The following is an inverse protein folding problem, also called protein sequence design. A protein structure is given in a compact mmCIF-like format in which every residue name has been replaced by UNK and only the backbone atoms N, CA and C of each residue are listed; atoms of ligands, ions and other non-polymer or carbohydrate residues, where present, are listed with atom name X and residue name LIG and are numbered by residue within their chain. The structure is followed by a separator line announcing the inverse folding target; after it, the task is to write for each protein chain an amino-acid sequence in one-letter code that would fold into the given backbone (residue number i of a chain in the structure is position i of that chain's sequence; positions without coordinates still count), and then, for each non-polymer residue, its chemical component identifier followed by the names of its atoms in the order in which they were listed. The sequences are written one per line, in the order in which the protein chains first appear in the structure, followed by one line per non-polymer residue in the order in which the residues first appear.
data_IF_922291842349
#
_entry.id   IF_922291842349
#
_cell.length_a   1.000
_cell.length_b   1.000
_cell.length_c   1.000
_cell.angle_alpha   90.00
_cell.angle_beta   90.00
_cell.angle_gamma   90.00
#
_symmetry.space_group_name_H-M   'P 1'
#
loop_
_entity.id
_entity.type
_entity.pdbx_description
1 polymer ?
#
# COMPACT_ATOMS: atom_id res chain seq x y z
N UNK A 1 -43.86 -10.03 20.16
CA UNK A 1 -43.43 -10.59 19.05
C UNK A 1 -41.93 -10.35 18.60
N UNK A 2 -41.25 -11.54 18.55
CA UNK A 2 -39.72 -11.08 18.09
C UNK A 2 -39.02 -10.54 16.65
N UNK A 3 -38.63 -9.40 16.17
CA UNK A 3 -38.20 -9.68 15.02
C UNK A 3 -37.62 -10.18 14.28
N UNK A 4 -37.04 -10.28 13.29
CA UNK A 4 -36.06 -10.51 12.39
C UNK A 4 -34.15 -10.33 13.08
N UNK A 5 -34.61 -8.87 13.38
CA UNK A 5 -33.20 -8.53 13.90
C UNK A 5 -33.13 -7.59 15.12
N UNK A 6 -31.92 -7.88 15.56
CA UNK A 6 -30.43 -8.48 15.24
C UNK A 6 -30.88 -9.97 15.39
N UNK A 7 -30.46 -10.80 14.33
CA UNK A 7 -30.10 -12.13 14.14
C UNK A 7 -29.30 -12.78 15.03
N UNK A 8 -28.35 -11.94 15.50
CA UNK A 8 -27.87 -12.50 16.42
C UNK A 8 -27.61 -12.55 18.07
N UNK A 9 -28.89 -11.85 18.49
CA UNK A 9 -29.48 -11.63 19.74
C UNK A 9 -30.76 -11.17 19.98
N UNK A 10 -31.30 -12.87 20.42
CA UNK A 10 -32.50 -12.99 20.68
C UNK A 10 -33.29 -11.88 21.93
N UNK A 11 -32.54 -11.85 22.74
CA UNK A 11 -32.73 -10.47 23.47
C UNK A 11 -33.27 -9.10 23.35
N UNK A 12 -32.65 -8.80 22.52
CA UNK A 12 -32.57 -7.75 21.20
C UNK A 12 -33.84 -7.49 20.88
N UNK A 13 -33.94 -8.65 19.84
CA UNK A 13 -34.94 -9.02 18.49
C UNK A 13 -36.23 -9.12 19.20
N UNK A 14 -36.81 -9.66 20.82
CA UNK A 14 -37.52 -9.44 21.60
C UNK A 14 -37.92 -7.78 22.13
N UNK A 15 -37.06 -6.89 22.28
CA UNK A 15 -36.79 -5.74 22.52
C UNK A 15 -37.86 -4.81 21.46
N UNK A 16 -38.99 -4.27 21.70
CA UNK A 16 -39.83 -3.94 21.15
C UNK A 16 -39.90 -2.12 20.84
N UNK A 17 -38.86 -1.61 22.05
CA UNK A 17 -38.48 0.05 21.60
C UNK A 17 -37.50 0.11 20.77
N UNK A 18 -37.24 1.50 20.25
CA UNK A 18 -36.17 2.14 19.43
C UNK A 18 -35.22 1.21 20.25
N UNK A 19 -34.80 0.94 21.20
CA UNK A 19 -33.30 0.80 21.80
C UNK A 19 -32.99 -0.86 21.13
N UNK A 20 -33.85 -1.08 20.64
CA UNK A 20 -33.24 -2.72 19.92
C UNK A 20 -32.71 -2.22 18.52
N UNK A 21 -32.60 -1.28 18.11
CA UNK A 21 -32.24 -0.93 16.59
C UNK A 21 -30.19 -0.47 17.18
N UNK A 22 -30.47 0.72 17.92
CA UNK A 22 -29.67 1.26 18.58
C UNK A 22 -28.22 0.30 18.89
N UNK A 23 -28.61 -0.72 19.59
CA UNK A 23 -27.79 -1.65 20.57
C UNK A 23 -27.34 -3.03 19.46
N UNK A 24 -28.65 -3.09 18.47
CA UNK A 24 -27.62 -4.24 17.60
C UNK A 24 -27.07 -3.68 16.07
N UNK A 25 -26.58 -2.20 16.34
CA UNK A 25 -25.30 -1.63 15.78
C UNK A 25 -24.72 -1.36 16.68
N UNK A 26 -24.89 -1.35 17.31
CA UNK A 26 -23.60 -1.09 18.68
C UNK A 26 -22.86 -2.23 19.03
N UNK A 27 -23.81 -3.45 19.30
CA UNK A 27 -22.75 -5.13 19.06
C UNK A 27 -23.24 -5.65 18.09
N UNK A 28 -23.31 -4.81 16.82
CA UNK A 28 -22.96 -5.78 15.86
C UNK A 28 -21.48 -6.47 15.21
N UNK A 29 -20.30 -6.07 16.20
CA UNK A 29 -19.01 -6.40 16.00
C UNK A 29 -18.62 -7.17 17.23
N UNK A 30 -19.60 -7.20 18.25
CA UNK A 30 -18.96 -7.73 19.40
C UNK A 30 -19.20 -9.35 19.14
N UNK A 31 -18.53 -9.99 18.55
CA UNK A 31 -19.05 -11.56 18.14
C UNK A 31 -19.10 -12.68 19.15
N UNK A 32 -18.11 -11.93 20.30
CA UNK A 32 -17.96 -13.12 21.77
C UNK A 32 -19.76 -12.86 22.22
N UNK A 33 -19.99 -11.56 22.38
CA UNK A 33 -21.32 -11.59 22.78
C UNK A 33 -22.68 -12.36 22.00
N UNK A 34 -22.12 -12.70 20.32
CA UNK A 34 -23.49 -13.36 19.69
C UNK A 34 -24.30 -14.57 20.31
N UNK A 35 -25.59 -14.54 20.46
CA UNK A 35 -26.02 -15.94 20.68
C UNK A 35 -25.66 -17.10 20.20
N UNK A 36 -24.62 -18.23 20.86
CA UNK A 36 -24.44 -19.38 20.29
C UNK A 36 -22.95 -19.32 19.84
N UNK A 37 -22.64 -18.39 19.86
CA UNK A 37 -21.02 -18.01 19.21
C UNK A 37 -19.78 -19.05 20.15
N UNK A 38 -19.40 -19.95 19.38
CA UNK A 38 -18.22 -20.76 19.47
C UNK A 38 -16.71 -20.38 19.49
N UNK A 39 -15.92 -20.39 20.22
CA UNK A 39 -14.02 -20.19 19.85
C UNK A 39 -14.02 -20.49 18.30
N UNK A 40 -14.05 -21.53 18.04
CA UNK A 40 -13.86 -21.52 16.33
C UNK A 40 -14.41 -20.28 15.58
N UNK A 41 -15.71 -20.34 15.54
CA UNK A 41 -16.59 -19.67 14.69
C UNK A 41 -16.27 -18.64 14.90
N UNK A 42 -16.17 -17.87 16.01
CA UNK A 42 -15.42 -16.30 16.38
C UNK A 42 -14.08 -15.96 15.40
N UNK A 43 -12.77 -16.82 15.67
CA UNK A 43 -12.03 -16.82 14.96
C UNK A 43 -12.27 -17.13 13.12
N UNK A 44 -13.16 -18.10 12.88
CA UNK A 44 -13.13 -17.91 11.41
C UNK A 44 -14.15 -16.48 10.93
N UNK A 45 -15.19 -15.85 11.70
CA UNK A 45 -15.50 -14.76 11.36
C UNK A 45 -14.54 -13.70 11.50
N UNK A 46 -13.38 -13.31 12.54
CA UNK A 46 -12.43 -12.28 12.35
C UNK A 46 -11.92 -12.50 11.25
N UNK A 47 -11.17 -13.69 10.99
CA UNK A 47 -10.60 -13.61 9.73
C UNK A 47 -11.64 -13.44 8.29
N UNK A 48 -12.72 -13.72 8.21
CA UNK A 48 -13.12 -13.13 7.24
C UNK A 48 -13.59 -11.81 7.00
N UNK A 49 -13.76 -11.26 8.22
CA UNK A 49 -13.57 -9.74 8.27
C UNK A 49 -12.69 -9.16 7.85
N UNK A 50 -11.57 -9.59 8.68
CA UNK A 50 -9.97 -8.97 7.82
C UNK A 50 -9.81 -9.09 6.37
N UNK A 51 -10.13 -10.10 5.88
CA UNK A 51 -10.48 -9.97 4.55
C UNK A 51 -11.18 -8.60 3.98
N UNK A 52 -12.71 -8.81 4.17
CA UNK A 52 -13.47 -7.54 3.48
C UNK A 52 -13.18 -6.20 4.77
N UNK A 53 -12.52 -5.67 5.11
CA UNK A 53 -11.55 -4.60 6.04
C UNK A 53 -10.47 -4.41 4.88
N UNK A 54 -9.54 -5.41 4.75
CA UNK A 54 -8.09 -5.31 3.57
C UNK A 54 -9.03 -4.98 1.88
N UNK A 55 -9.53 -5.51 1.63
CA UNK A 55 -10.46 -5.07 0.36
C UNK A 55 -11.02 -3.42 0.47
N UNK A 56 -11.81 -3.21 1.50
CA UNK A 56 -12.11 -1.88 1.83
C UNK A 56 -10.81 -0.72 1.44
N UNK A 57 -9.64 -1.21 2.09
CA UNK A 57 -8.59 -0.39 1.91
C UNK A 57 -7.96 -0.08 0.44
N UNK A 58 -8.28 -1.52 -0.26
CA UNK A 58 -7.93 -1.54 -1.55
C UNK A 58 -8.57 -0.71 -2.04
N UNK A 59 -10.12 -0.84 -2.39
CA UNK A 59 -10.83 -0.02 -3.25
C UNK A 59 -10.93 1.73 -2.64
N UNK A 60 -10.17 2.08 -1.12
CA UNK A 60 -10.28 3.08 -1.03
C UNK A 60 -8.74 3.71 -2.09
N UNK A 61 -7.82 3.42 -1.66
CA UNK A 61 -6.09 3.53 -2.63
C UNK A 61 -6.86 3.67 -3.98
N UNK A 62 -7.66 2.30 -4.50
CA UNK A 62 -7.41 2.09 -5.94
C UNK A 62 -8.71 3.69 -6.58
N UNK A 63 -9.50 4.31 -5.63
CA UNK A 63 -10.29 5.30 -5.65
C UNK A 63 -9.45 6.52 -5.61
N UNK A 64 -8.45 6.89 -4.92
CA UNK A 64 -7.54 8.03 -4.63
C UNK A 64 -6.70 7.97 -6.52
N UNK A 65 -6.28 7.26 -6.49
CA UNK A 65 -5.56 6.54 -8.21
C UNK A 65 -6.42 6.88 -9.11
N UNK A 66 -7.74 6.88 -9.18
CA UNK A 66 -8.67 6.37 -9.94
C UNK A 66 -9.13 8.27 -10.46
N UNK A 67 -9.36 9.01 -9.23
CA UNK A 67 -9.68 10.19 -9.29
C UNK A 67 -8.91 11.33 -9.67
N UNK A 68 -7.41 10.85 -9.65
CA UNK A 68 -6.37 11.63 -9.90
C UNK A 68 -6.01 11.33 -11.08
N UNK A 69 -5.99 10.17 -12.09
CA UNK A 69 -6.06 10.52 -13.14
C UNK A 69 -6.81 10.62 -14.02
N UNK A 70 -8.24 10.80 -13.47
CA UNK A 70 -9.36 11.03 -14.58
C UNK A 70 -9.75 12.43 -14.35
N UNK A 71 -9.17 12.86 -13.01
CA UNK A 71 -10.34 14.64 -12.98
C UNK A 71 -9.13 15.57 -12.22
N UNK A 72 -7.56 14.62 -11.86
CA UNK A 72 -6.57 15.33 -11.25
C UNK A 72 -5.98 16.37 -12.20
N UNK A 73 -4.57 16.99 -11.33
CA UNK A 73 -3.77 17.63 -12.60
C UNK A 73 -2.43 17.41 -12.58
N UNK A 74 -2.19 15.67 -12.51
CA UNK A 74 -0.66 14.80 -12.02
C UNK A 74 0.13 15.18 -12.92
N UNK A 75 -0.22 14.77 -14.63
CA UNK A 75 0.99 15.55 -15.79
C UNK A 75 1.42 16.87 -15.51
N UNK A 76 0.34 17.39 -14.69
CA UNK A 76 0.76 19.25 -14.92
C UNK A 76 1.78 19.60 -13.75
N UNK A 77 1.26 18.92 -12.60
CA UNK A 77 1.75 18.80 -11.53
C UNK A 77 3.32 18.25 -11.58
N UNK A 78 3.51 17.30 -11.89
CA UNK A 78 5.16 16.80 -11.87
C UNK A 78 5.91 18.22 -13.10
N UNK A 79 5.38 18.06 -14.20
CA UNK A 79 6.28 19.49 -14.45
C UNK A 79 6.69 20.89 -13.80
N UNK A 80 5.93 21.13 -12.73
CA UNK A 80 6.10 22.42 -12.07
C UNK A 80 5.59 21.96 -10.18
N UNK A 81 5.81 21.06 -9.60
CA UNK A 81 5.51 20.63 -8.46
C UNK A 81 5.71 21.79 -7.29
N UNK A 82 5.90 22.90 -7.13
CA UNK A 82 6.06 24.00 -6.16
C UNK A 82 4.87 24.64 -6.21
N UNK A 83 4.72 24.60 -7.68
CA UNK A 83 3.51 25.84 -7.95
C UNK A 83 1.93 25.37 -8.13
N UNK A 84 2.33 24.04 -8.71
CA UNK A 84 0.86 23.62 -9.24
C UNK A 84 0.34 23.45 -7.87
N UNK A 85 -0.77 23.41 -7.75
CA UNK A 85 -2.01 22.81 -6.53
C UNK A 85 -2.41 21.16 -6.84
N UNK A 86 -2.50 20.32 -6.08
CA UNK A 86 -2.68 18.84 -6.75
C UNK A 86 -4.06 19.14 -6.69
N UNK A 87 -4.97 18.47 -7.61
CA UNK A 87 -6.50 18.18 -7.99
C UNK A 87 -6.90 16.75 -7.31
N UNK A 88 -7.50 17.19 -6.15
CA UNK A 88 -8.12 15.28 -5.56
C UNK A 88 -9.10 15.26 -6.39
N UNK A 89 -10.05 15.63 -7.19
CA UNK A 89 -11.42 15.22 -7.89
C UNK A 89 -12.15 16.11 -8.16
N UNK A 90 -13.15 15.97 -8.80
CA UNK A 90 -14.51 17.54 -9.58
C UNK A 90 -15.12 17.36 -8.55
N UNK A 91 -15.55 18.65 -8.19
CA UNK A 91 -17.15 18.47 -7.54
C UNK A 91 -18.25 18.87 -8.56
N UNK A 92 -19.16 18.04 -8.21
CA UNK A 92 -20.45 17.94 -8.75
C UNK A 92 -21.55 18.29 -7.73
N UNK A 93 -22.12 19.07 -7.56
CA UNK A 93 -22.98 19.96 -6.72
C UNK A 93 -23.78 20.80 -6.95
N UNK A 94 -25.53 19.83 -7.63
CA UNK A 94 -26.62 20.62 -7.91
C UNK A 94 -27.04 22.08 -7.62
N UNK A 95 -26.80 22.16 -6.05
CA UNK A 95 -27.18 22.99 -5.42
C UNK A 95 -25.76 24.18 -5.61
N UNK A 96 -25.03 24.04 -6.27
CA UNK A 96 -23.48 25.55 -6.78
C UNK A 96 -24.75 26.49 -7.34
N UNK A 97 -24.70 27.78 -6.74
CA UNK A 97 -24.89 28.82 -7.85
C UNK A 97 -23.74 29.15 -8.36
N UNK A 98 -23.87 29.90 -9.77
CA UNK A 98 -22.56 30.37 -10.76
C UNK A 98 -21.15 31.10 -9.68
N UNK A 99 -21.12 31.68 -8.44
CA UNK A 99 -20.62 32.11 -7.85
C UNK A 99 -19.90 30.92 -7.09
N UNK A 100 -19.90 30.05 -6.24
CA UNK A 100 -19.67 28.96 -5.70
C UNK A 100 -18.96 28.23 -7.32
N UNK A 101 -19.72 28.16 -8.13
CA UNK A 101 -18.84 27.36 -9.56
C UNK A 101 -17.53 27.81 -9.67
N UNK A 102 -17.62 29.29 -9.81
CA UNK A 102 -16.48 30.28 -10.42
C UNK A 102 -15.64 30.32 -9.21
N UNK A 103 -15.65 30.12 -8.11
CA UNK A 103 -14.65 30.37 -6.92
C UNK A 103 -13.98 28.53 -6.66
N UNK A 104 -14.77 27.47 -6.71
CA UNK A 104 -14.07 26.49 -7.07
C UNK A 104 -13.42 25.75 -8.29
N UNK A 105 -13.85 26.35 -9.16
CA UNK A 105 -12.72 26.56 -10.32
C UNK A 105 -11.67 26.66 -10.59
N UNK A 106 -10.39 26.10 -9.98
CA UNK A 106 -9.28 26.35 -9.51
C UNK A 106 -8.15 24.91 -10.07
N UNK A 107 -7.07 25.60 -9.71
CA UNK A 107 -6.14 24.65 -9.90
C UNK A 107 -5.59 24.09 -11.55
N UNK A 108 -6.00 25.31 -12.45
CA UNK A 108 -5.73 25.28 -13.62
C UNK A 108 -7.11 24.40 -14.36
N UNK A 109 -7.87 24.07 -13.65
CA UNK A 109 -8.89 23.54 -14.17
C UNK A 109 -10.31 23.94 -14.42
N UNK A 110 -10.78 23.77 -15.39
CA UNK A 110 -12.00 24.34 -16.75
C UNK A 110 -13.53 23.77 -15.62
N UNK A 111 -13.28 23.17 -14.80
CA UNK A 111 -14.70 23.27 -13.72
C UNK A 111 -14.23 23.12 -12.27
N UNK A 112 -15.17 22.80 -11.60
CA UNK A 112 -14.96 22.89 -9.99
C UNK A 112 -14.15 21.61 -9.25
N UNK A 113 -13.38 22.02 -8.43
CA UNK A 113 -12.13 21.26 -7.70
C UNK A 113 -11.80 21.15 -6.72
N UNK A 114 -11.38 19.92 -6.30
CA UNK A 114 -11.40 20.41 -4.78
C UNK A 114 -9.61 19.70 -4.80
N UNK A 115 -8.89 20.91 -4.11
CA UNK A 115 -7.55 20.47 -3.48
C UNK A 115 -6.94 20.17 -2.58
N UNK A 116 -6.42 18.76 -2.79
CA UNK A 116 -5.87 17.82 -2.04
C UNK A 116 -4.77 18.06 -1.18
N UNK A 117 -4.48 17.97 -0.21
CA UNK A 117 -3.44 18.22 1.20
C UNK A 117 -2.93 16.60 1.45
N UNK A 118 -3.47 15.36 0.83
CA UNK A 118 -2.96 14.13 1.42
C UNK A 118 -1.85 13.79 1.53
N UNK A 119 -0.77 14.67 0.24
CA UNK A 119 0.10 14.08 0.02
C UNK A 119 0.62 13.41 -1.15
N UNK A 120 -0.26 12.86 -1.55
CA UNK A 120 -0.78 11.14 -2.14
C UNK A 120 0.46 11.76 -3.75
N UNK A 121 0.39 12.74 -4.58
CA UNK A 121 0.95 13.45 -5.34
C UNK A 121 2.50 13.19 -5.58
N UNK A 122 2.83 13.80 -4.44
CA UNK A 122 4.50 13.63 -3.62
C UNK A 122 4.64 12.02 -3.93
N UNK A 123 4.07 11.49 -3.29
CA UNK A 123 4.53 10.17 -2.72
C UNK A 123 4.38 8.78 -3.77
N UNK A 124 3.30 9.41 -5.06
CA UNK A 124 3.65 8.82 -6.31
C UNK A 124 4.37 9.43 -7.73
N UNK A 125 4.77 10.29 -7.31
CA UNK A 125 5.81 11.15 -8.17
C UNK A 125 7.50 10.49 -7.86
N UNK A 126 7.36 10.23 -6.28
CA UNK A 126 8.64 10.32 -6.07
C UNK A 126 8.68 8.49 -6.31
N UNK A 127 8.16 7.57 -6.28
CA UNK A 127 8.10 5.97 -6.37
C UNK A 127 8.11 5.95 -7.87
N UNK A 128 8.37 7.10 -8.83
CA UNK A 128 8.11 6.54 -10.02
C UNK A 128 6.63 6.69 -11.56
N UNK A 129 5.89 6.73 -10.38
CA UNK A 129 4.74 7.61 -11.31
C UNK A 129 4.92 8.68 -12.27
N UNK A 130 4.47 9.02 -13.63
CA UNK A 130 4.81 10.06 -14.08
C UNK A 130 3.21 10.25 -15.24
N UNK A 131 2.34 9.26 -15.71
CA UNK A 131 1.26 9.63 -16.16
C UNK A 131 0.39 9.15 -15.62
N UNK A 132 -1.14 9.96 -16.32
CA UNK A 132 -2.06 9.15 -15.76
C UNK A 132 -2.24 7.80 -15.97
N UNK A 133 -1.56 7.41 -17.10
CA UNK A 133 -2.16 5.58 -17.13
C UNK A 133 -1.22 5.41 -16.12
N UNK A 134 -0.05 5.46 -15.22
CA UNK A 134 0.54 5.00 -14.53
C UNK A 134 -0.65 5.00 -13.29
N UNK A 135 -1.34 5.60 -13.39
CA UNK A 135 -1.92 5.99 -12.18
C UNK A 135 -3.08 4.92 -12.19
N UNK A 136 -4.00 5.23 -13.50
CA UNK A 136 -4.86 4.22 -13.91
C UNK A 136 -4.82 2.78 -14.26
N UNK A 137 -3.30 2.14 -14.29
CA UNK A 137 -3.34 0.87 -13.95
C UNK A 137 -3.31 0.84 -13.20
N UNK A 138 -2.42 1.19 -12.27
CA UNK A 138 -2.45 1.38 -10.52
C UNK A 138 -4.30 0.77 -9.87
N UNK A 139 -4.91 1.62 -10.15
CA UNK A 139 -6.45 1.71 -9.85
C UNK A 139 -7.14 0.40 -10.15
N UNK A 140 -6.68 -0.30 -11.42
CA UNK A 140 -7.35 -1.34 -11.92
C UNK A 140 -6.96 -2.71 -10.93
N UNK A 141 -5.26 -2.26 -11.16
CA UNK A 141 -4.49 -3.63 -10.21
C UNK A 141 -4.90 -3.55 -8.61
N UNK A 142 -5.23 -2.58 -8.03
CA UNK A 142 -5.75 -2.25 -6.59
C UNK A 142 -7.53 -2.62 -6.61
N UNK A 143 -7.65 -2.40 -7.75
CA UNK A 143 -9.60 -3.16 -7.63
C UNK A 143 -9.33 -4.49 -7.95
N UNK A 144 -8.61 -5.03 -8.72
CA UNK A 144 -8.29 -6.85 -8.65
C UNK A 144 -8.03 -7.33 -7.44
N UNK A 145 -7.09 -6.74 -6.75
CA UNK A 145 -7.04 -6.78 -5.55
C UNK A 145 -7.79 -7.00 -4.73
N UNK A 146 -8.70 -6.06 -4.40
CA UNK A 146 -9.76 -5.86 -3.84
C UNK A 146 -10.28 -7.16 -3.66
N UNK A 147 -10.82 -6.97 -4.83
CA UNK A 147 -11.70 -8.89 -5.64
C UNK A 147 -11.70 -9.65 -5.37
N UNK A 148 -9.99 -9.72 -5.57
CA UNK A 148 -9.16 -11.57 -4.93
C UNK A 148 -9.08 -11.38 -3.17
N UNK A 149 -9.60 -10.18 -2.51
CA UNK A 149 -9.30 -10.45 -0.91
C UNK A 149 -11.20 -10.52 -0.27
N UNK A 150 -11.70 -9.99 -1.18
CA UNK A 150 -13.28 -10.58 -1.02
C UNK A 150 -13.85 -11.96 -1.60
N UNK A 151 -13.02 -12.09 -2.38
CA UNK A 151 -13.12 -13.73 -2.64
C UNK A 151 -12.63 -14.78 -1.89
N UNK A 152 -11.42 -14.50 -1.26
CA UNK A 152 -10.78 -15.47 -0.43
C UNK A 152 -11.04 -15.15 1.00
N UNK A 153 -11.81 -14.04 1.29
CA UNK A 153 -12.65 -13.72 2.74
C UNK A 153 -13.96 -14.73 2.53
N UNK A 154 -14.69 -15.02 0.97
CA UNK A 154 -15.78 -15.83 1.30
C UNK A 154 -15.46 -17.18 0.90
N UNK A 155 -14.34 -17.47 0.56
CA UNK A 155 -13.70 -18.92 0.48
C UNK A 155 -13.42 -19.87 1.52
N UNK A 156 -12.85 -19.14 2.40
CA UNK A 156 -12.51 -19.54 3.84
C UNK A 156 -13.50 -19.26 5.18
N UNK A 157 -14.72 -19.01 4.22
CA UNK A 157 -16.06 -18.92 5.20
C UNK A 157 -16.85 -20.44 4.62
N UNK A 158 -16.26 -21.09 3.75
CA UNK A 158 -17.28 -22.23 2.57
C UNK A 158 -16.47 -23.13 3.54
N UNK A 159 -17.64 -24.54 3.66
CA UNK A 159 -16.83 -25.44 4.62
C UNK A 159 -15.40 -26.22 4.78
N UNK A 160 -15.30 -26.23 3.40
CA UNK A 160 -13.75 -27.23 2.67
C UNK A 160 -12.63 -26.34 3.27
N UNK A 161 -12.90 -24.95 3.40
CA UNK A 161 -11.29 -24.35 3.23
C UNK A 161 -11.51 -23.37 4.69
N UNK A 162 -12.61 -23.62 5.60
CA UNK A 162 -12.58 -23.14 7.40
C UNK A 162 -11.25 -23.63 7.62
N UNK A 163 -10.40 -22.77 8.46
CA UNK A 163 -9.20 -23.16 9.07
C UNK A 163 -9.69 -23.20 10.26
N UNK A 164 -9.27 -24.17 10.57
CA UNK A 164 -9.37 -25.05 12.24
C UNK A 164 -8.44 -23.74 13.10
N UNK A 165 -9.41 -24.29 14.54
CA UNK A 165 -9.06 -22.96 15.76
C UNK A 165 -6.98 -23.53 16.26
N UNK A 166 -6.66 -24.34 15.84
CA UNK A 166 -5.34 -25.23 15.78
C UNK A 166 -4.38 -24.28 14.84
N UNK A 167 -5.08 -24.25 13.78
CA UNK A 167 -4.36 -23.20 12.52
C UNK A 167 -4.32 -21.75 13.24
N UNK A 168 -5.19 -21.19 13.85
CA UNK A 168 -5.50 -19.85 14.14
C UNK A 168 -4.22 -19.47 15.55
N UNK A 169 -4.09 -20.71 16.18
CA UNK A 169 -3.50 -20.23 17.53
C UNK A 169 -1.86 -20.81 17.02
N UNK A 170 -1.53 -20.98 15.97
CA UNK A 170 -0.48 -21.31 15.60
C UNK A 170 0.33 -19.93 15.12
N UNK A 171 1.38 -19.98 16.56
CA UNK A 171 1.69 -18.40 16.79
C UNK A 171 3.01 -18.56 16.06
N UNK A 172 4.09 -19.24 16.41
CA UNK A 172 5.13 -19.50 15.72
C UNK A 172 5.22 -19.15 14.15
N UNK A 173 5.08 -20.45 13.15
CA UNK A 173 4.39 -20.44 11.64
C UNK A 173 3.95 -19.04 11.39
N UNK A 174 3.06 -18.60 12.52
CA UNK A 174 2.66 -16.98 11.74
C UNK A 174 3.34 -15.99 12.15
N UNK A 175 4.51 -15.78 13.12
CA UNK A 175 5.36 -15.09 12.85
C UNK A 175 6.64 -15.41 12.29
N UNK A 176 6.67 -16.53 11.69
CA UNK A 176 7.68 -16.82 10.72
C UNK A 176 7.50 -15.90 9.16
N UNK A 177 6.55 -16.68 9.37
CA UNK A 177 5.52 -16.08 7.76
C UNK A 177 5.44 -14.53 7.71
N UNK A 178 5.16 -13.78 8.57
CA UNK A 178 4.67 -12.26 8.75
C UNK A 178 6.26 -11.90 8.56
N UNK A 179 7.36 -12.12 9.80
CA UNK A 179 9.08 -11.60 9.70
C UNK A 179 9.08 -11.62 8.58
N UNK A 180 9.42 -12.83 8.03
CA UNK A 180 9.95 -13.32 6.57
C UNK A 180 9.56 -12.90 5.35
N UNK A 181 7.98 -13.29 5.30
CA UNK A 181 7.29 -13.18 4.24
C UNK A 181 6.72 -11.86 4.17
N UNK A 182 5.69 -11.28 4.98
CA UNK A 182 5.22 -9.94 5.02
C UNK A 182 5.80 -8.90 4.72
N UNK A 183 6.76 -8.99 6.17
CA UNK A 183 7.68 -8.03 6.12
C UNK A 183 9.07 -7.89 5.02
N UNK A 184 9.66 -9.35 5.34
CA UNK A 184 11.35 -9.09 4.56
C UNK A 184 10.76 -9.08 3.53
N UNK A 185 10.29 -10.33 2.93
CA UNK A 185 9.75 -10.33 1.11
C UNK A 185 9.61 -9.38 0.58
N UNK A 186 8.35 -8.30 1.70
CA UNK A 186 7.68 -7.21 0.90
C UNK A 186 8.97 -6.00 0.68
N UNK A 187 9.38 -5.94 2.27
CA UNK A 187 10.70 -5.06 1.74
C UNK A 187 11.92 -5.41 1.07
N UNK A 188 11.97 -6.12 0.64
CA UNK A 188 13.10 -6.78 -0.44
C UNK A 188 12.10 -6.35 -1.95
N UNK A 189 11.20 -6.94 -2.45
CA UNK A 189 10.40 -6.20 -3.37
C UNK A 189 10.28 -4.75 -3.54
N UNK A 190 10.18 -4.44 -2.67
CA UNK A 190 10.09 -2.85 -2.69
C UNK A 190 11.50 -2.22 -2.56
N UNK A 191 12.77 -2.74 -1.93
CA UNK A 191 13.79 -2.63 -2.65
C UNK A 191 14.08 -2.92 -3.69
N UNK A 192 13.25 -3.15 -4.61
CA UNK A 192 13.39 -3.63 -5.91
C UNK A 192 12.53 -2.85 -6.83
N UNK A 193 11.52 -2.64 -6.45
CA UNK A 193 10.69 -1.17 -6.99
C UNK A 193 11.64 -0.19 -7.09
N UNK A 194 12.26 0.38 -6.04
CA UNK A 194 13.05 1.54 -6.13
C UNK A 194 14.16 1.71 -6.70
N UNK A 195 14.87 0.61 -7.10
CA UNK A 195 16.23 0.36 -7.77
C UNK A 195 15.86 0.14 -9.26
N UNK A 196 14.56 -0.36 -9.67
CA UNK A 196 14.34 -0.53 -11.24
C UNK A 196 13.39 0.28 -11.49
N UNK A 197 12.95 1.48 -10.75
CA UNK A 197 11.28 2.09 -11.28
C UNK A 197 12.24 3.09 -10.56
N UNK A 198 11.79 3.84 -9.76
CA UNK A 198 11.66 5.01 -8.61
C UNK A 198 13.25 5.68 -9.16
N UNK A 199 14.51 5.49 -8.99
CA UNK A 199 15.44 5.66 -9.12
C UNK A 199 15.59 5.88 -10.61
N UNK A 200 15.82 5.24 -11.55
CA UNK A 200 15.56 5.57 -12.97
C UNK A 200 14.75 6.77 -13.31
N UNK A 201 12.86 6.77 -12.76
CA UNK A 201 12.54 7.62 -13.16
C UNK A 201 12.83 8.94 -12.48
N UNK A 202 13.18 8.97 -11.40
CA UNK A 202 13.91 10.03 -11.04
C UNK A 202 15.29 10.63 -11.52
N UNK A 203 15.84 10.06 -12.77
CA UNK A 203 17.03 10.29 -13.07
C UNK A 203 16.13 10.64 -15.11
N UNK A 204 15.15 10.10 -14.56
CA UNK A 204 14.53 10.99 -16.21
C UNK A 204 14.42 9.79 -17.47
N UNK A 205 14.77 8.53 -16.79
CA UNK A 205 14.97 7.25 -17.90
C UNK A 205 13.86 6.70 -17.52
N UNK A 206 12.56 6.43 -18.64
CA UNK A 206 11.67 5.78 -18.27
C UNK A 206 11.46 3.78 -18.25
N UNK A 207 11.41 3.88 -17.21
CA UNK A 207 11.21 2.02 -17.32
C UNK A 207 9.51 1.95 -16.61
N UNK A 208 8.81 0.79 -17.42
CA UNK A 208 7.87 0.42 -17.51
C UNK A 208 7.83 -1.20 -17.43
N UNK A 209 6.83 -2.15 -17.71
CA UNK A 209 6.52 -3.01 -17.83
C UNK A 209 6.81 -3.79 -18.94
N UNK A 210 7.24 -2.98 -20.10
CA UNK A 210 7.56 -3.12 -21.63
C UNK A 210 9.11 -3.41 -21.67
N UNK A 211 9.86 -2.76 -20.89
CA UNK A 211 11.35 -2.44 -21.08
C UNK A 211 12.04 -2.73 -19.76
N UNK A 212 11.50 -3.01 -18.69
CA UNK A 212 12.32 -3.72 -17.30
C UNK A 212 13.27 -4.71 -17.45
N UNK A 213 13.18 -5.44 -18.18
CA UNK A 213 13.45 -6.94 -17.97
C UNK A 213 15.15 -6.63 -19.35
N UNK A 214 14.95 -5.51 -20.06
CA UNK A 214 15.84 -4.97 -21.01
C UNK A 214 16.82 -3.83 -20.56
N UNK A 215 16.29 -3.26 -19.48
CA UNK A 215 17.19 -2.15 -19.00
C UNK A 215 17.50 -2.22 -17.34
N UNK A 216 18.88 -2.68 -17.47
CA UNK A 216 19.60 -2.86 -16.19
C UNK A 216 19.73 -1.90 -15.35
N UNK A 217 18.94 -1.63 -13.85
CA UNK A 217 19.19 -0.44 -13.15
C UNK A 217 20.36 -0.17 -12.68
N UNK A 218 22.02 -0.96 -13.07
CA UNK A 218 23.30 -0.28 -12.89
C UNK A 218 24.15 -0.91 -14.14
N UNK A 219 25.04 -0.46 -14.14
CA UNK A 219 25.90 -0.46 -15.77
C UNK A 219 26.83 -1.03 -15.69
N UNK A 220 27.02 -2.24 -14.34
CA UNK A 220 27.65 -3.02 -14.12
C UNK A 220 26.93 -4.57 -14.02
N UNK A 221 25.64 -4.57 -14.10
CA UNK A 221 24.51 -5.25 -14.16
C UNK A 221 24.84 -6.43 -12.52
N UNK A 222 24.50 -7.22 -12.72
CA UNK A 222 24.43 -8.00 -10.96
C UNK A 222 26.27 -8.50 -10.80
N UNK A 223 27.11 -8.54 -11.79
CA UNK A 223 28.17 -9.13 -11.33
C UNK A 223 29.00 -8.44 -10.01
N UNK A 224 28.80 -7.49 -9.70
CA UNK A 224 29.96 -7.14 -8.55
C UNK A 224 28.51 -7.30 -7.41
N UNK A 225 27.31 -8.19 -7.18
CA UNK A 225 26.90 -8.66 -6.00
C UNK A 225 27.11 -9.98 -5.93
N UNK A 226 27.47 -10.86 -7.01
CA UNK A 226 28.05 -12.16 -6.95
C UNK A 226 29.73 -12.03 -6.55
N UNK A 227 30.27 -11.15 -7.65
CA UNK A 227 31.89 -11.36 -6.50
C UNK A 227 32.13 -10.55 -5.70
N UNK A 228 30.95 -10.02 -4.82
CA UNK A 228 31.33 -9.27 -3.26
C UNK A 228 31.24 -8.03 -3.26
N UNK A 229 32.00 -7.29 -4.68
CA UNK A 229 32.12 -5.93 -4.56
C UNK A 229 31.14 -5.11 -4.81
N UNK A 230 30.65 -5.16 -3.36
CA UNK A 230 29.19 -4.43 -3.43
C UNK A 230 29.34 -3.15 -3.29
N UNK A 231 30.86 -2.53 -3.04
CA UNK A 231 30.79 -0.72 -2.49
C UNK A 231 30.65 -0.20 -4.27
N UNK A 232 30.78 -1.28 -5.64
CA UNK A 232 30.61 -0.54 -6.73
C UNK A 232 29.18 -0.06 -6.82
N UNK A 233 27.92 -0.24 -5.89
CA UNK A 233 26.32 -0.06 -5.83
C UNK A 233 25.72 1.24 -5.56
N UNK A 234 27.59 1.56 -4.99
CA UNK A 234 27.37 3.00 -4.19
C UNK A 234 28.27 4.04 -4.91
N UNK A 235 28.78 3.87 -6.06
CA UNK A 235 29.23 4.60 -6.83
C UNK A 235 28.95 5.63 -7.53
N UNK A 236 29.55 7.13 -7.24
CA UNK A 236 28.74 8.06 -8.14
C UNK A 236 27.31 7.94 -8.04
N UNK A 237 26.75 8.37 -6.68
CA UNK A 237 25.49 9.19 -6.33
C UNK A 237 25.04 10.22 -7.29
N UNK A 238 24.05 10.38 -6.79
CA UNK A 238 23.07 11.88 -7.58
C UNK A 238 24.38 13.08 -6.68
N UNK A 239 23.71 14.05 -7.69
CA UNK A 239 24.71 15.25 -7.01
C UNK A 239 24.37 16.31 -6.86
N UNK A 240 24.82 17.09 -5.79
CA UNK A 240 23.95 18.39 -5.52
C UNK A 240 23.15 19.26 -6.61
N UNK A 241 23.49 19.13 -7.26
CA UNK A 241 23.03 20.00 -8.52
C UNK A 241 21.62 19.04 -9.23
N UNK A 242 21.65 18.08 -8.76
CA UNK A 242 20.40 16.94 -9.63
C UNK A 242 19.40 17.95 -9.52
N UNK A 243 18.41 17.42 -10.72
CA UNK A 243 17.38 17.98 -11.16
C UNK A 243 16.36 16.81 -11.06
N UNK A 244 15.86 16.78 -10.05
CA UNK A 244 14.56 15.34 -9.91
C UNK A 244 13.98 15.12 -10.99
N UNK A 245 13.62 13.90 -11.63
CA UNK A 245 12.94 13.66 -12.98
C UNK A 245 13.49 13.84 -14.33
N UNK A 246 15.22 14.10 -13.90
CA UNK A 246 15.99 14.27 -15.12
C UNK A 246 16.76 13.80 -15.29
N UNK A 247 17.94 13.80 -16.47
CA UNK A 247 19.46 13.23 -16.40
C UNK A 247 20.00 14.57 -15.90
N UNK A 248 19.86 15.38 -15.29
CA UNK A 248 20.54 16.75 -15.41
C UNK A 248 21.32 16.34 -14.08
N UNK A 249 22.86 16.30 -13.30
CA UNK A 249 23.53 16.03 -12.29
C UNK A 249 22.91 14.74 -11.74
N UNK A 250 22.30 13.60 -12.90
CA UNK A 250 22.48 12.47 -12.06
C UNK A 250 23.39 11.44 -11.98
N UNK A 251 23.37 10.68 -11.36
CA UNK A 251 24.43 9.51 -10.86
C UNK A 251 24.02 7.99 -11.06
N UNK A 252 24.84 7.36 -10.98
CA UNK A 252 24.50 5.94 -11.13
C UNK A 252 24.42 4.72 -9.90
N UNK A 253 24.85 5.27 -8.69
CA UNK A 253 24.56 4.71 -7.75
C UNK A 253 23.08 4.33 -7.84
N UNK A 254 22.99 3.02 -7.03
CA UNK A 254 21.31 2.48 -6.60
C UNK A 254 21.33 2.05 -5.25
N UNK A 255 22.13 2.06 -4.01
CA UNK A 255 22.47 2.21 -3.05
C UNK A 255 23.34 2.66 -2.25
N UNK A 256 23.37 3.71 -1.57
CA UNK A 256 23.72 4.74 -0.94
C UNK A 256 23.60 4.77 1.12
N UNK A 257 24.43 5.57 1.01
CA UNK A 257 24.17 5.99 2.88
C UNK A 257 24.54 7.93 3.36
N UNK A 258 24.28 8.21 2.36
CA UNK A 258 24.39 9.67 2.13
C UNK A 258 24.27 10.61 3.52
N UNK A 259 22.88 10.17 4.07
CA UNK A 259 22.36 10.91 5.02
C UNK A 259 22.25 12.04 4.51
N UNK A 260 21.09 13.15 5.47
CA UNK A 260 20.71 14.27 5.05
C UNK A 260 19.63 14.42 3.55
N UNK A 261 19.70 15.72 2.92
CA UNK A 261 18.53 15.33 2.07
C UNK A 261 18.94 15.63 0.44
N UNK A 262 18.44 15.47 -0.17
CA UNK A 262 18.31 15.74 -1.53
C UNK A 262 18.33 17.56 -1.91
N UNK A 263 18.97 18.26 -1.88
CA UNK A 263 19.61 19.73 -1.97
C UNK A 263 17.84 20.66 -2.98
N UNK A 264 17.40 20.01 -3.55
CA UNK A 264 16.41 20.42 -4.53
C UNK A 264 15.17 20.25 -4.12
N UNK A 265 14.86 18.81 -3.70
CA UNK A 265 13.58 18.44 -3.41
C UNK A 265 13.28 18.38 -1.66
N UNK A 266 14.55 18.46 -0.59
CA UNK A 266 14.13 18.83 0.54
C UNK A 266 14.25 17.47 1.18
N UNK A 267 14.39 15.86 0.60
CA UNK A 267 13.80 14.72 0.75
C UNK A 267 14.70 13.94 0.63
N UNK A 268 14.27 12.72 1.84
CA UNK A 268 15.75 11.46 1.81
C UNK A 268 15.68 11.16 0.44
N UNK A 269 17.25 11.26 0.57
CA UNK A 269 18.09 10.19 -0.99
C UNK A 269 16.88 8.90 -1.65
N UNK A 270 16.21 8.67 -2.26
CA UNK A 270 15.97 7.23 -2.71
C UNK A 270 16.98 6.54 -2.97
N UNK A 271 17.95 6.56 -3.18
CA UNK A 271 19.21 5.62 -2.91
C UNK A 271 19.48 4.87 -1.64
N UNK A 272 19.03 6.05 -0.59
CA UNK A 272 19.12 5.57 0.83
C UNK A 272 18.36 4.99 1.27
N UNK A 273 16.92 5.48 0.99
CA UNK A 273 15.78 4.88 1.31
C UNK A 273 15.85 3.35 0.53
N UNK A 274 16.13 3.03 -0.78
CA UNK A 274 16.53 1.84 -1.53
C UNK A 274 17.34 0.98 -0.63
N UNK A 275 18.23 1.41 0.11
CA UNK A 275 19.25 0.44 0.74
C UNK A 275 18.60 0.27 1.96
N UNK A 276 17.89 1.54 2.87
CA UNK A 276 17.23 1.10 3.71
C UNK A 276 16.41 -0.07 3.50
N UNK A 277 15.27 -0.39 2.76
CA UNK A 277 14.77 -1.22 2.60
C UNK A 277 15.01 -2.53 2.43
N UNK A 278 16.18 -2.76 1.47
CA UNK A 278 16.80 -3.73 1.43
C UNK A 278 17.87 -4.40 2.97
N UNK A 279 18.43 -3.54 3.50
CA UNK A 279 18.96 -3.41 4.87
C UNK A 279 17.89 -4.39 5.49
N UNK A 280 16.87 -3.64 6.15
CA UNK A 280 15.78 -4.28 6.95
C UNK A 280 14.95 -5.62 6.05
N UNK A 281 15.22 -5.53 5.23
CA UNK A 281 14.74 -7.08 4.27
C UNK A 281 15.32 -8.19 4.59
N UNK A 282 16.87 -7.94 4.74
CA UNK A 282 17.75 -9.44 5.56
C UNK A 282 17.37 -9.64 6.73
N UNK A 283 17.25 -8.28 7.76
CA UNK A 283 17.20 -8.23 9.06
C UNK A 283 16.14 -9.27 9.48
N UNK A 284 14.74 -8.52 8.56
CA UNK A 284 13.40 -9.45 8.66
C UNK A 284 13.11 -10.93 8.14
N UNK A 285 14.09 -10.93 7.06
CA UNK A 285 14.31 -12.51 6.60
C UNK A 285 14.68 -13.43 7.68
N UNK A 286 16.05 -12.87 7.66
CA UNK A 286 16.65 -13.87 9.12
C UNK A 286 15.85 -13.75 9.92
N UNK A 287 15.02 -12.75 11.02
CA UNK A 287 14.10 -12.71 12.06
C UNK A 287 13.19 -14.33 11.77
N UNK A 288 12.50 -14.13 11.03
CA UNK A 288 11.28 -14.89 10.64
C UNK A 288 11.96 -16.36 10.23
N UNK A 289 13.18 -16.36 10.56
CA UNK A 289 13.53 -18.42 11.18
C UNK A 289 13.75 -18.11 12.17
N UNK A 290 13.58 -17.31 13.42
CA UNK A 290 14.19 -18.00 14.24
C UNK A 290 12.84 -18.86 15.11
N UNK A 291 11.47 -19.57 15.02
CA UNK A 291 10.89 -20.19 15.26
C UNK A 291 10.54 -21.21 15.19
N UNK A 292 10.04 -22.36 15.81
CA UNK A 292 10.32 -23.58 15.72
C UNK A 292 8.66 -24.05 14.70
N UNK A 293 9.15 -24.76 13.91
CA UNK A 293 7.86 -25.38 13.05
C UNK A 293 8.01 -26.42 12.96
N UNK A 294 7.39 -27.23 11.74
CA UNK A 294 7.16 -28.68 11.47
C UNK A 294 8.26 -29.30 10.87
N UNK A 295 9.29 -28.47 10.75
CA UNK A 295 10.88 -28.43 10.24
C UNK A 295 11.76 -28.98 11.62
N UNK A 296 11.22 -28.75 12.69
CA UNK A 296 12.14 -29.41 13.89
C UNK A 296 13.32 -28.63 14.01
N UNK A 297 13.41 -27.39 13.71
CA UNK A 297 14.60 -26.39 14.29
C UNK A 297 14.31 -24.85 14.72
N UNK A 298 14.69 -24.80 15.36
CA UNK A 298 14.25 -23.51 15.72
C UNK A 298 13.66 -23.35 17.59
N UNK A 299 13.30 -21.67 18.03
CA UNK A 299 12.49 -21.32 19.36
C UNK A 299 11.27 -22.06 19.24
N UNK A 300 10.58 -22.71 20.23
CA UNK A 300 9.25 -22.55 20.92
C UNK A 300 9.57 -21.37 21.89
N UNK A 301 8.08 -20.21 21.90
CA UNK A 301 8.07 -19.56 22.47
C UNK A 301 7.54 -19.72 23.92
N UNK A 302 6.78 -20.59 24.32
CA UNK A 302 6.98 -21.16 25.40
C UNK A 302 7.72 -21.90 26.46
N UNK A 303 8.96 -22.36 25.71
CA UNK A 303 10.31 -22.86 25.97
C UNK A 303 11.04 -21.53 26.57
#
# INVERSE_FOLDING_TARGET
MATKFPKFSQDLAQDPTTRRIWYAMAMGNDFESHDGMTEENLYQKIFATHFGHLAIIFLWASSLLFHVAWQGNFEQWIKDPLHIRPIAHAIWDPHFGKPAIEAFTQGGASYPVNITYSGIYHWWYTIGMRTNNDLYVGSVFLLLLASLFLFAGWLHLQPKYRPSLVWFKSAEPRLNHHLAGLFGVSSLAWAGHLIHVAIPESRGQHVGWDNFLSTPPHPAGLTPFFTGNWAAYAANPDTANHVFGTSQGSGTAILTFLGGFHPQTEALWLTDIAHHHLGIAVLFIVAGHMYRTNFGIGHSIKE
#
